data_IF_508721175207
#
_entry.id   IF_508721175207
#
_cell.length_a   1.000
_cell.length_b   1.000
_cell.length_c   1.000
_cell.angle_alpha   90.00
_cell.angle_beta   90.00
_cell.angle_gamma   90.00
#
_symmetry.space_group_name_H-M   'P 1'
#
loop_
_entity.id
_entity.type
_entity.pdbx_description
1 polymer ?
#
# COMPACT_ATOMS: atom_id res chain seq x y z
N UNK A 1 -7.35 -29.98 -6.59
CA UNK A 1 -7.55 -29.91 -7.78
C UNK A 1 -6.20 -28.79 -8.32
N UNK A 2 -5.70 -29.62 -9.30
CA UNK A 2 -4.20 -29.06 -9.69
C UNK A 2 -3.85 -27.52 -9.83
N UNK A 3 -3.18 -26.41 -9.14
CA UNK A 3 -2.85 -25.44 -9.51
C UNK A 3 -2.99 -25.00 -11.56
N UNK A 4 -1.83 -25.86 -12.01
CA UNK A 4 -2.27 -25.39 -13.21
C UNK A 4 -3.80 -25.41 -14.31
N UNK A 5 -4.13 -26.39 -13.65
CA UNK A 5 -6.03 -26.27 -14.06
C UNK A 5 -6.72 -24.96 -13.76
N UNK A 6 -6.40 -24.48 -12.48
CA UNK A 6 -7.07 -22.81 -12.31
C UNK A 6 -6.34 -21.62 -12.80
N UNK A 7 -5.22 -22.18 -12.84
CA UNK A 7 -4.55 -20.88 -13.81
C UNK A 7 -5.15 -20.73 -15.18
N UNK A 8 -5.34 -22.04 -15.83
CA UNK A 8 -5.85 -22.12 -17.26
C UNK A 8 -7.09 -21.44 -17.36
N UNK A 9 -8.12 -21.86 -16.17
CA UNK A 9 -9.46 -20.98 -16.19
C UNK A 9 -9.39 -19.92 -16.16
N UNK A 10 -8.57 -19.36 -15.14
CA UNK A 10 -8.64 -17.77 -14.94
C UNK A 10 -8.28 -17.39 -16.38
N UNK A 11 -7.53 -17.61 -17.13
CA UNK A 11 -6.98 -17.28 -18.23
C UNK A 11 -7.93 -17.04 -19.76
N UNK A 12 -9.03 -18.32 -19.36
CA UNK A 12 -10.21 -18.58 -20.39
C UNK A 12 -11.07 -17.56 -19.94
N UNK A 13 -11.70 -17.23 -18.80
CA UNK A 13 -12.22 -16.24 -17.74
C UNK A 13 -12.26 -14.63 -18.72
N UNK A 14 -11.14 -14.70 -18.65
CA UNK A 14 -10.55 -12.83 -18.82
C UNK A 14 -10.60 -13.05 -20.51
N UNK A 15 -10.29 -13.99 -21.41
CA UNK A 15 -10.22 -13.88 -22.50
C UNK A 15 -11.47 -13.75 -23.39
N UNK A 16 -12.63 -14.95 -22.77
CA UNK A 16 -14.11 -14.60 -23.11
C UNK A 16 -14.80 -13.19 -22.49
N UNK A 17 -14.22 -12.72 -21.15
CA UNK A 17 -15.15 -11.63 -21.72
C UNK A 17 -15.37 -10.55 -22.25
N UNK A 18 -13.11 -10.78 -22.47
CA UNK A 18 -13.08 -9.24 -23.86
C UNK A 18 -13.76 -9.65 -24.89
N UNK A 19 -13.79 -10.60 -25.54
CA UNK A 19 -14.53 -10.61 -26.66
C UNK A 19 -15.81 -10.71 -27.01
N UNK A 20 -16.95 -10.73 -25.69
CA UNK A 20 -18.34 -10.34 -25.47
C UNK A 20 -18.61 -8.94 -25.50
N UNK A 21 -17.70 -7.87 -25.71
CA UNK A 21 -18.09 -6.43 -25.77
C UNK A 21 -17.64 -6.20 -27.47
N UNK A 22 -17.42 -6.59 -28.32
CA UNK A 22 -17.33 -6.41 -29.87
C UNK A 22 -18.06 -5.91 -30.91
N UNK A 23 -19.19 -6.39 -30.39
CA UNK A 23 -20.75 -5.96 -31.27
C UNK A 23 -21.76 -5.48 -30.59
N UNK A 24 -22.14 -4.07 -31.38
CA UNK A 24 -23.03 -3.24 -31.27
C UNK A 24 -23.04 -1.88 -32.05
N UNK A 25 -23.91 -0.89 -32.52
CA UNK A 25 -23.68 -0.09 -32.84
C UNK A 25 -24.95 1.25 -32.55
N UNK A 26 -24.39 2.40 -32.39
CA UNK A 26 -24.71 3.74 -32.59
C UNK A 26 -25.54 4.53 -31.63
N UNK A 27 -25.22 5.62 -31.75
CA UNK A 27 -25.31 6.93 -31.09
C UNK A 27 -25.19 8.03 -29.67
N UNK A 28 -24.51 9.16 -30.41
CA UNK A 28 -23.65 9.73 -29.17
C UNK A 28 -24.60 10.67 -28.08
N UNK A 29 -24.31 10.77 -26.71
CA UNK A 29 -24.74 11.79 -26.11
C UNK A 29 -23.56 12.24 -25.13
N UNK A 30 -22.89 13.41 -25.13
CA UNK A 30 -21.87 14.13 -24.31
C UNK A 30 -22.69 14.32 -22.64
N UNK A 31 -22.24 13.60 -21.80
CA UNK A 31 -23.09 13.71 -20.15
C UNK A 31 -21.80 13.95 -19.31
N UNK A 32 -21.67 15.72 -19.39
CA UNK A 32 -21.13 15.99 -18.09
C UNK A 32 -20.98 14.94 -16.96
N UNK A 33 -19.85 14.78 -16.29
CA UNK A 33 -20.00 13.94 -15.19
C UNK A 33 -20.88 14.30 -14.48
N UNK A 34 -21.80 13.43 -13.57
CA UNK A 34 -22.24 13.70 -12.89
C UNK A 34 -22.52 14.67 -11.23
N UNK A 35 -23.22 15.47 -11.12
CA UNK A 35 -23.26 16.26 -9.80
C UNK A 35 -22.89 15.89 -8.33
N UNK A 36 -23.24 14.25 -8.24
CA UNK A 36 -22.46 13.54 -6.96
C UNK A 36 -21.54 13.11 -6.85
N UNK A 37 -20.71 13.49 -7.83
CA UNK A 37 -19.01 13.48 -7.48
C UNK A 37 -18.23 14.48 -7.26
N UNK A 38 -19.01 15.88 -7.21
CA UNK A 38 -18.79 16.77 -6.68
C UNK A 38 -18.93 17.20 -4.92
N UNK A 39 -20.56 16.28 -4.42
CA UNK A 39 -20.34 16.08 -3.41
C UNK A 39 -19.44 15.61 -2.42
N UNK A 40 -19.30 13.85 -2.93
CA UNK A 40 -17.96 13.26 -2.61
C UNK A 40 -16.36 13.97 -2.45
N UNK A 41 -16.17 14.53 -3.56
CA UNK A 41 -15.20 15.45 -3.71
C UNK A 41 -14.96 16.59 -2.36
N UNK A 42 -15.83 17.13 -1.69
CA UNK A 42 -15.90 18.27 -0.77
C UNK A 42 -15.55 17.81 0.31
N UNK A 43 -15.61 16.66 0.95
CA UNK A 43 -15.33 15.74 1.97
C UNK A 43 -14.13 16.27 2.61
N UNK A 44 -13.52 16.65 3.89
CA UNK A 44 -12.16 16.63 4.26
C UNK A 44 -11.31 15.06 3.99
N UNK A 45 -11.08 14.77 3.51
CA UNK A 45 -10.36 13.44 3.16
C UNK A 45 -9.03 13.66 3.47
N UNK A 46 -8.06 13.54 4.84
CA UNK A 46 -6.74 13.59 5.04
C UNK A 46 -6.12 12.37 4.75
N UNK A 47 -5.59 12.18 3.39
CA UNK A 47 -4.64 11.64 2.70
C UNK A 47 -3.23 11.38 3.46
N UNK A 48 -2.94 10.99 4.57
CA UNK A 48 -1.68 11.12 4.83
C UNK A 48 -0.28 10.26 4.16
N UNK A 49 -1.22 9.86 3.17
CA UNK A 49 -0.01 8.62 2.40
C UNK A 49 0.89 8.62 1.32
N UNK A 50 1.43 10.14 2.36
CA UNK A 50 2.83 11.08 1.74
C UNK A 50 3.78 11.09 3.08
N UNK A 51 3.63 10.64 4.57
CA UNK A 51 3.98 10.69 5.81
C UNK A 51 6.04 10.15 5.39
N UNK A 52 6.82 10.99 5.99
CA UNK A 52 7.74 11.04 6.20
C UNK A 52 8.38 9.45 6.77
N UNK A 53 7.46 8.63 7.74
CA UNK A 53 7.56 7.87 8.52
C UNK A 53 7.30 6.51 8.07
N UNK A 54 7.45 6.57 6.67
CA UNK A 54 6.81 5.50 5.95
C UNK A 54 4.98 4.81 5.90
N UNK A 55 4.48 4.17 5.35
CA UNK A 55 3.39 3.61 5.32
C UNK A 55 2.48 3.72 6.36
N UNK A 56 1.14 4.30 6.66
CA UNK A 56 0.48 4.76 7.70
C UNK A 56 -0.73 4.42 7.47
N UNK A 57 -1.86 3.97 7.87
CA UNK A 57 -3.40 4.00 8.13
C UNK A 57 -3.58 5.25 7.75
N UNK A 58 -4.27 4.93 6.75
CA UNK A 58 -5.12 6.41 6.00
C UNK A 58 -6.25 6.70 7.01
N UNK A 59 -6.11 8.04 7.88
CA UNK A 59 -7.06 8.29 8.49
C UNK A 59 -7.60 9.34 8.04
N UNK A 60 -9.15 9.35 8.35
CA UNK A 60 -9.73 9.93 7.88
C UNK A 60 -10.43 11.08 9.11
N UNK A 61 -9.64 11.09 10.23
CA UNK A 61 -10.42 11.74 11.54
C UNK A 61 -11.70 11.41 11.85
N UNK A 62 -12.06 9.89 11.71
CA UNK A 62 -13.50 9.13 12.35
C UNK A 62 -13.25 8.41 13.38
N UNK A 63 -14.14 8.14 14.58
CA UNK A 63 -13.62 7.35 15.39
C UNK A 63 -14.10 6.17 14.73
N UNK A 64 -13.53 5.03 14.94
CA UNK A 64 -13.59 3.44 15.08
C UNK A 64 -13.33 2.86 13.28
N UNK A 65 -12.79 1.81 13.49
CA UNK A 65 -12.79 1.06 12.51
C UNK A 65 -11.43 1.26 11.57
N UNK A 66 -10.99 0.10 10.89
CA UNK A 66 -9.92 0.57 9.42
C UNK A 66 -10.88 0.94 8.61
N UNK A 67 -10.12 1.64 7.52
CA UNK A 67 -10.18 2.61 6.36
C UNK A 67 -10.45 1.36 5.31
N UNK A 68 -11.25 1.02 4.26
CA UNK A 68 -10.89 0.74 3.00
C UNK A 68 -10.70 1.25 1.88
N UNK A 69 -9.66 0.90 1.34
CA UNK A 69 -9.21 2.05 0.15
C UNK A 69 -9.49 1.55 -1.18
N UNK A 70 -10.24 2.04 -1.84
CA UNK A 70 -10.36 1.63 -3.11
C UNK A 70 -10.25 2.27 -4.74
N UNK A 71 -9.66 1.71 -5.63
CA UNK A 71 -9.30 2.48 -7.06
C UNK A 71 -10.44 2.20 -7.77
N UNK A 72 -11.06 2.76 -8.56
CA UNK A 72 -12.12 2.23 -9.80
C UNK A 72 -12.94 1.50 -8.74
N UNK A 73 -13.12 1.48 -7.48
CA UNK A 73 -14.31 1.30 -6.94
C UNK A 73 -13.85 -0.53 -6.75
N UNK A 74 -12.48 -1.00 -6.41
CA UNK A 74 -12.05 -2.06 -6.04
C UNK A 74 -11.07 -2.03 -5.22
N UNK A 75 -11.02 -3.07 -4.39
CA UNK A 75 -10.04 -2.73 -3.31
C UNK A 75 -8.68 -2.98 -3.92
N UNK A 76 -7.84 -1.77 -3.25
CA UNK A 76 -6.40 -1.57 -3.44
C UNK A 76 -5.38 -3.06 -3.49
N UNK A 77 -5.52 -3.57 -2.18
CA UNK A 77 -5.23 -4.92 -2.14
C UNK A 77 -5.97 -5.50 -0.90
N UNK A 78 -6.56 -6.97 -1.11
CA UNK A 78 -7.73 -7.58 -0.11
C UNK A 78 -6.88 -8.09 1.05
N UNK A 79 -5.88 -8.55 1.05
CA UNK A 79 -5.31 -8.75 2.41
C UNK A 79 -3.29 -7.77 2.38
N UNK A 80 -3.97 -7.11 3.38
CA UNK A 80 -2.73 -5.88 3.76
C UNK A 80 -1.42 -6.61 4.51
N UNK A 81 -1.68 -7.52 4.55
CA UNK A 81 -0.32 -8.33 5.17
C UNK A 81 0.41 -9.53 4.15
N UNK A 82 1.50 -9.77 3.68
CA UNK A 82 1.92 -8.64 4.03
C UNK A 82 2.51 -7.33 2.66
N UNK A 83 1.59 -7.28 1.68
CA UNK A 83 1.19 -6.55 1.00
C UNK A 83 0.23 -5.00 1.39
N UNK A 84 1.02 -4.15 2.14
CA UNK A 84 0.77 -3.45 2.56
C UNK A 84 0.25 -1.90 1.47
N UNK A 85 -1.15 -1.50 1.59
CA UNK A 85 -1.81 -0.61 0.74
C UNK A 85 -0.87 1.29 0.30
N UNK A 86 -0.20 0.96 1.45
CA UNK A 86 0.95 2.70 1.28
C UNK A 86 2.11 1.77 0.35
N UNK A 87 2.40 0.35 0.08
CA UNK A 87 3.77 0.14 -0.72
C UNK A 87 3.48 0.25 -2.21
N UNK A 88 2.19 0.21 -2.66
CA UNK A 88 1.76 0.11 -4.09
C UNK A 88 0.50 1.62 -4.17
N UNK A 89 0.19 1.93 -3.21
CA UNK A 89 -1.27 3.07 -3.22
C UNK A 89 -0.51 4.40 -2.34
N UNK A 90 -0.66 5.49 -3.24
CA UNK A 90 -0.43 7.17 -2.63
C UNK A 90 -1.33 7.81 -3.50
N UNK A 91 -1.47 9.40 -2.73
CA UNK A 91 -2.34 9.98 -3.02
C UNK A 91 -1.00 10.97 -4.14
N UNK A 92 -1.20 10.83 -5.22
CA UNK A 92 -0.14 10.85 -6.52
C UNK A 92 -1.05 11.42 -7.76
N UNK A 93 -0.78 12.37 -8.62
CA UNK A 93 -1.38 12.74 -9.75
C UNK A 93 -1.56 11.68 -10.98
N UNK A 94 -1.61 10.60 -10.60
CA UNK A 94 -2.37 9.40 -10.99
C UNK A 94 -3.64 9.61 -10.95
N UNK A 95 -4.21 10.30 -9.80
CA UNK A 95 -5.35 9.96 -9.23
C UNK A 95 -6.48 11.31 -9.64
N UNK A 96 -7.19 11.46 -10.32
CA UNK A 96 -7.90 12.50 -11.35
C UNK A 96 -9.20 12.78 -9.90
N UNK A 97 -9.58 11.86 -9.13
CA UNK A 97 -10.81 12.44 -7.92
C UNK A 97 -10.26 10.97 -6.73
N UNK A 98 -10.75 11.50 -5.69
CA UNK A 98 -10.44 10.79 -4.24
C UNK A 98 -11.90 11.56 -3.40
N UNK A 99 -12.59 10.55 -3.07
CA UNK A 99 -13.60 10.68 -2.50
C UNK A 99 -14.08 9.74 -1.33
N UNK A 100 -15.23 10.40 -0.24
CA UNK A 100 -14.95 9.04 0.92
C UNK A 100 -16.70 8.49 0.21
N UNK A 101 -16.52 7.08 0.56
CA UNK A 101 -18.10 6.39 0.42
C UNK A 101 -18.80 6.61 1.12
N UNK A 102 -20.24 7.06 0.82
CA UNK A 102 -21.50 6.51 2.39
C UNK A 102 -21.22 5.17 2.53
N UNK A 103 -21.84 5.08 3.30
CA UNK A 103 -21.60 3.96 4.49
C UNK A 103 -22.45 2.76 3.40
N UNK A 104 -23.95 3.50 3.18
CA UNK A 104 -24.36 2.08 2.43
C UNK A 104 -24.16 2.04 0.78
N UNK A 105 -22.67 2.89 0.34
CA UNK A 105 -22.61 2.56 -0.80
C UNK A 105 -21.24 2.09 -0.44
N UNK A 106 -20.70 2.10 0.23
CA UNK A 106 -19.57 1.04 1.41
C UNK A 106 -19.66 -0.98 1.36
N UNK A 107 -20.99 -0.58 2.25
CA UNK A 107 -21.39 -2.22 2.03
C UNK A 107 -21.92 -2.70 0.85
N UNK A 108 -22.41 -1.84 -0.26
CA UNK A 108 -22.76 -2.93 -1.51
C UNK A 108 -21.80 -3.17 -1.89
N UNK A 109 -20.70 -2.19 -2.27
CA UNK A 109 -19.20 -1.89 -2.81
C UNK A 109 -18.47 -3.34 -2.31
N UNK A 110 -18.32 -3.36 -0.80
CA UNK A 110 -17.01 -4.40 -0.24
C UNK A 110 -17.52 -5.23 0.39
N UNK A 111 -19.19 -5.34 0.47
CA UNK A 111 -19.57 -6.25 1.49
C UNK A 111 -19.71 -6.06 2.98
N UNK A 112 -19.30 -4.91 3.20
CA UNK A 112 -18.89 -4.83 4.53
C UNK A 112 -19.59 -3.44 4.81
N UNK A 113 -19.83 -3.06 6.53
CA UNK A 113 -20.56 -2.13 7.33
C UNK A 113 -19.02 -1.38 7.55
N UNK A 114 -18.78 -0.11 6.78
CA UNK A 114 -17.38 0.60 7.51
C UNK A 114 -17.70 1.67 6.43
N UNK A 115 -16.24 2.54 6.71
CA UNK A 115 -15.37 3.65 5.94
C UNK A 115 -14.80 2.90 4.87
N UNK A 116 -15.30 4.06 3.62
CA UNK A 116 -14.36 3.36 2.59
C UNK A 116 -14.06 5.03 2.05
N UNK A 117 -12.31 4.73 1.14
CA UNK A 117 -12.39 5.98 0.52
C UNK A 117 -12.32 5.13 -1.37
N UNK A 118 -12.49 5.84 -1.94
CA UNK A 118 -12.02 5.40 -3.41
C UNK A 118 -11.74 6.63 -4.12
N UNK A 119 -10.56 5.99 -4.95
CA UNK A 119 -10.00 6.68 -5.91
C UNK A 119 -10.22 6.74 -7.31
N UNK A 120 -10.08 7.57 -8.15
CA UNK A 120 -9.95 7.22 -9.75
C UNK A 120 -9.10 7.25 -10.14
N UNK A 121 -8.81 6.78 -11.05
CA UNK A 121 -7.30 6.60 -11.98
C UNK A 121 -7.32 7.79 -12.88
N UNK A 122 -6.28 8.63 -13.15
CA UNK A 122 -6.74 9.87 -14.15
C UNK A 122 -6.62 9.54 -15.35
N UNK A 123 -7.59 9.31 -16.49
CA UNK A 123 -7.68 8.51 -17.90
C UNK A 123 -7.52 9.73 -18.80
N UNK A 124 -7.29 11.03 -18.52
CA UNK A 124 -7.24 12.16 -19.43
C UNK A 124 -7.89 12.12 -20.43
N UNK A 125 -9.50 11.86 -19.89
CA UNK A 125 -10.82 11.63 -21.06
C UNK A 125 -11.15 12.77 -21.43
N UNK A 126 -10.31 13.93 -21.63
CA UNK A 126 -10.52 15.36 -21.75
C UNK A 126 -10.77 15.56 -23.80
N UNK A 127 -11.19 15.48 -24.48
CA UNK A 127 -11.72 15.82 -25.61
C UNK A 127 -10.82 16.94 -26.60
N UNK A 128 -10.64 17.94 -25.72
CA UNK A 128 -10.34 18.90 -26.17
C UNK A 128 -9.02 19.32 -25.97
N UNK A 129 -8.23 18.25 -24.96
CA UNK A 129 -6.85 18.09 -24.69
C UNK A 129 -6.35 17.09 -25.29
N UNK A 130 -4.93 17.22 -26.47
CA UNK A 130 -4.25 16.20 -26.94
C UNK A 130 -3.26 16.22 -25.83
N UNK A 131 -2.96 17.12 -25.13
CA UNK A 131 -2.04 16.80 -23.78
C UNK A 131 -2.12 17.72 -23.04
N UNK A 132 -1.91 17.19 -21.66
CA UNK A 132 -2.08 17.60 -20.10
C UNK A 132 -1.63 16.95 -19.23
N UNK A 133 -0.52 17.92 -18.50
CA UNK A 133 0.58 17.25 -17.88
C UNK A 133 0.53 17.70 -16.51
N UNK A 134 0.73 16.90 -15.09
CA UNK A 134 0.91 17.66 -13.49
C UNK A 134 2.41 17.30 -13.39
N UNK A 135 3.11 18.15 -12.75
CA UNK A 135 4.46 17.59 -12.34
C UNK A 135 4.64 18.96 -10.90
N UNK A 136 4.73 17.61 -9.87
CA UNK A 136 4.61 17.95 -8.20
C UNK A 136 6.52 17.74 -8.07
N UNK A 137 6.75 18.65 -7.22
CA UNK A 137 8.30 17.99 -6.67
C UNK A 137 8.28 18.63 -4.84
N UNK A 138 8.21 17.62 -4.37
CA UNK A 138 8.38 17.98 -2.70
C UNK A 138 9.72 17.37 -2.67
N UNK A 139 10.18 18.79 -1.47
CA UNK A 139 10.94 18.31 -0.66
C UNK A 139 10.84 19.21 0.87
N UNK A 140 12.01 18.28 2.13
CA UNK A 140 11.69 18.74 3.42
C UNK A 140 13.34 18.74 3.40
N UNK A 141 13.58 19.24 5.13
CA UNK A 141 15.02 19.81 5.45
C UNK A 141 15.71 18.51 5.88
N UNK A 142 14.98 17.48 5.80
CA UNK A 142 16.11 15.99 6.34
C UNK A 142 16.35 15.27 4.28
N UNK A 143 16.05 16.20 3.78
CA UNK A 143 16.62 16.11 1.99
C UNK A 143 15.71 14.85 1.51
N UNK A 144 14.44 14.50 2.25
CA UNK A 144 13.23 14.45 0.89
C UNK A 144 13.54 14.59 -0.65
N UNK A 145 13.13 13.88 -1.23
CA UNK A 145 13.03 13.57 -3.04
C UNK A 145 11.51 13.15 -3.39
N UNK A 146 10.49 13.59 -3.69
CA UNK A 146 9.25 13.08 -4.06
C UNK A 146 9.63 14.16 -5.52
N UNK A 147 8.88 13.12 -6.77
CA UNK A 147 8.50 13.06 -7.96
C UNK A 147 7.18 12.89 -8.39
N UNK A 148 6.71 13.46 -8.73
CA UNK A 148 5.27 13.20 -9.23
C UNK A 148 4.71 14.11 -9.86
N UNK A 149 4.91 12.57 -11.41
CA UNK A 149 4.24 13.05 -12.74
C UNK A 149 3.33 12.53 -13.28
N UNK A 150 2.85 13.36 -13.98
CA UNK A 150 1.27 12.56 -15.15
C UNK A 150 1.41 13.74 -15.76
N UNK A 151 1.47 13.02 -17.12
CA UNK A 151 1.03 13.52 -18.67
C UNK A 151 -0.46 12.84 -19.37
N UNK A 152 -1.13 13.06 -19.29
CA UNK A 152 -2.60 12.92 -20.08
C UNK A 152 -2.86 12.94 -21.73
N UNK A 153 -4.22 12.43 -21.67
CA UNK A 153 -5.15 13.42 -23.50
C UNK A 153 -5.25 12.46 -24.30
N UNK A 154 -5.88 12.99 -25.37
CA UNK A 154 -6.32 12.25 -26.32
C UNK A 154 -5.22 12.23 -27.78
N UNK A 155 -5.52 10.95 -28.39
CA UNK A 155 -4.20 10.41 -29.26
C UNK A 155 -5.05 10.39 -30.95
N UNK A 156 -6.65 10.32 -30.65
CA UNK A 156 -7.65 10.96 -31.53
C UNK A 156 -8.94 10.99 -31.12
N UNK A 157 -10.01 10.49 -31.94
CA UNK A 157 -11.13 10.84 -31.93
C UNK A 157 -11.71 9.84 -30.53
N UNK A 158 -11.53 9.00 -30.39
CA UNK A 158 -11.90 8.11 -29.29
C UNK A 158 -10.50 7.20 -28.60
N UNK A 159 -9.84 7.73 -28.53
CA UNK A 159 -8.67 7.15 -27.81
C UNK A 159 -7.76 7.65 -26.75
N UNK A 160 -7.80 7.81 -25.90
CA UNK A 160 -6.93 8.62 -25.14
C UNK A 160 -5.93 7.59 -23.78
N UNK A 161 -5.13 8.33 -23.45
CA UNK A 161 -3.61 7.93 -22.77
C UNK A 161 -4.25 8.88 -21.60
N UNK A 162 -3.15 7.97 -20.24
CA UNK A 162 -2.44 8.59 -19.05
C UNK A 162 -1.38 7.82 -18.15
N UNK A 163 -0.21 8.52 -18.61
CA UNK A 163 0.91 7.68 -17.96
C UNK A 163 1.45 8.44 -16.17
N UNK A 164 1.83 7.76 -15.50
CA UNK A 164 2.55 8.80 -14.38
C UNK A 164 3.76 7.81 -13.73
N UNK A 165 4.67 8.85 -13.25
CA UNK A 165 5.62 8.38 -12.18
C UNK A 165 5.46 9.05 -10.92
N UNK A 166 5.37 8.33 -10.25
CA UNK A 166 5.47 8.43 -8.77
C UNK A 166 6.98 8.19 -7.98
N UNK A 167 7.31 8.85 -7.45
CA UNK A 167 8.47 8.54 -6.82
C UNK A 167 9.13 9.29 -5.57
N UNK A 168 9.34 8.79 -4.36
CA UNK A 168 9.78 9.06 -3.15
C UNK A 168 10.90 8.69 -2.69
N UNK A 169 12.02 9.36 -2.28
CA UNK A 169 13.66 9.30 -1.81
C UNK A 169 13.47 9.91 -0.62
N UNK A 170 12.47 9.42 0.89
CA UNK A 170 12.76 9.97 1.95
C UNK A 170 14.05 9.15 2.97
N UNK A 171 14.85 10.02 3.25
CA UNK A 171 15.69 9.66 4.44
C UNK A 171 15.07 9.39 6.01
N UNK A 172 14.07 10.38 6.14
CA UNK A 172 13.28 10.38 7.37
C UNK A 172 14.39 11.49 8.40
N UNK A 173 13.89 11.32 8.74
CA UNK A 173 14.40 12.60 10.46
C UNK A 173 15.12 11.32 11.44
N UNK A 174 15.58 10.51 11.45
CA UNK A 174 16.28 9.42 12.17
C UNK A 174 17.75 9.15 11.41
N UNK A 175 19.11 9.25 12.20
CA UNK A 175 20.18 8.96 11.92
C UNK A 175 20.21 7.40 11.53
N UNK A 176 20.07 7.15 10.09
CA UNK A 176 20.25 5.73 9.70
C UNK A 176 21.53 5.29 9.67
N UNK A 177 22.23 4.22 9.95
CA UNK A 177 23.66 3.74 9.73
C UNK A 177 23.79 2.98 8.08
N UNK A 178 23.27 2.21 7.82
CA UNK A 178 23.14 0.74 6.55
C UNK A 178 22.00 1.74 6.01
N UNK A 179 21.26 2.32 5.86
CA UNK A 179 20.32 2.54 4.60
C UNK A 179 20.68 4.31 3.73
N UNK A 180 20.30 4.50 3.16
CA UNK A 180 20.16 5.80 2.46
C UNK A 180 18.58 6.62 2.68
N UNK A 181 18.01 5.95 2.18
CA UNK A 181 16.23 6.27 3.04
C UNK A 181 15.19 5.21 3.65
N UNK A 182 14.68 6.19 4.52
CA UNK A 182 13.49 5.33 5.29
C UNK A 182 12.09 5.18 4.73
N UNK A 183 11.62 5.85 3.53
CA UNK A 183 11.03 4.98 2.49
C UNK A 183 11.01 5.69 1.07
N UNK A 184 11.31 4.61 0.55
CA UNK A 184 11.98 4.71 -1.05
C UNK A 184 10.62 3.85 -1.56
N UNK A 185 9.97 4.52 -2.47
CA UNK A 185 8.72 3.95 -3.11
C UNK A 185 9.01 4.92 -4.49
N UNK A 186 8.67 3.71 -5.47
CA UNK A 186 8.60 3.91 -6.94
C UNK A 186 6.89 3.49 -7.31
N UNK A 187 6.27 3.87 -7.84
CA UNK A 187 5.04 3.54 -8.77
C UNK A 187 4.71 4.05 -9.97
N UNK A 188 4.48 3.24 -10.72
CA UNK A 188 4.56 3.87 -12.22
C UNK A 188 3.08 3.38 -12.86
N UNK A 189 2.24 3.95 -13.69
CA UNK A 189 0.95 3.42 -13.79
C UNK A 189 0.79 4.32 -15.61
N UNK A 190 0.22 3.53 -16.42
CA UNK A 190 -0.01 3.49 -17.68
C UNK A 190 -1.55 3.10 -18.51
N UNK A 191 -2.02 3.97 -18.86
CA UNK A 191 -3.78 3.52 -18.90
C UNK A 191 -3.68 3.88 -20.20
N UNK A 192 -4.61 2.91 -20.88
CA UNK A 192 -5.04 3.36 -22.26
C UNK A 192 -6.62 3.22 -22.50
N UNK A 193 -7.62 4.49 -23.00
CA UNK A 193 -8.65 4.23 -23.39
C UNK A 193 -9.29 4.69 -24.42
N UNK A 194 -10.18 3.45 -24.71
CA UNK A 194 -11.21 3.48 -26.03
C UNK A 194 -12.58 4.20 -25.81
N UNK A 195 -13.43 4.85 -26.38
CA UNK A 195 -14.85 5.17 -26.36
C UNK A 195 -14.99 4.64 -27.87
N UNK A 196 -15.98 4.02 -27.47
CA UNK A 196 -16.84 2.97 -28.75
C UNK A 196 -17.97 2.68 -28.83
N UNK A 197 -18.60 2.62 -29.86
CA UNK A 197 -20.03 2.99 -29.94
C UNK A 197 -20.73 4.62 -30.15
N UNK A 198 -20.43 5.41 -30.44
CA UNK A 198 -20.37 6.67 -30.17
C UNK A 198 -19.98 7.56 -29.05
N UNK A 199 -19.09 6.89 -28.54
CA UNK A 199 -19.18 7.31 -27.00
C UNK A 199 -19.98 6.42 -25.90
N UNK A 200 -21.05 5.53 -26.25
CA UNK A 200 -22.34 4.16 -25.25
C UNK A 200 -20.80 3.60 -24.45
N UNK A 201 -20.52 3.43 -24.84
CA UNK A 201 -19.02 2.45 -24.32
C UNK A 201 -18.01 2.83 -23.82
N UNK A 202 -16.98 2.86 -22.89
CA UNK A 202 -15.87 3.12 -22.47
C UNK A 202 -15.18 1.66 -22.27
N UNK A 203 -13.88 1.89 -22.23
CA UNK A 203 -12.78 0.55 -21.98
C UNK A 203 -11.98 1.38 -21.88
N UNK A 204 -11.44 1.23 -20.65
CA UNK A 204 -10.04 1.18 -20.21
C UNK A 204 -9.16 -0.05 -19.94
N UNK A 205 -7.75 0.06 -20.08
CA UNK A 205 -7.06 -0.74 -19.46
C UNK A 205 -5.91 -0.13 -18.67
N UNK A 206 -5.37 -0.65 -17.43
CA UNK A 206 -4.65 0.37 -16.44
C UNK A 206 -3.59 -0.59 -16.69
N UNK A 207 -2.25 -0.29 -16.40
CA UNK A 207 -1.18 -1.18 -16.01
C UNK A 207 -0.52 -0.56 -15.10
N UNK A 208 -0.30 -0.94 -13.52
CA UNK A 208 0.32 -0.19 -12.19
C UNK A 208 1.38 -1.12 -12.50
N UNK A 209 2.83 -0.84 -12.16
CA UNK A 209 3.77 -1.21 -11.57
C UNK A 209 4.06 -0.53 -9.90
N UNK A 210 4.75 -1.48 -9.24
CA UNK A 210 5.77 -0.78 -7.55
C UNK A 210 6.50 -1.13 -7.13
N UNK A 211 7.27 -0.62 -6.86
CA UNK A 211 8.33 -1.19 -5.87
C UNK A 211 8.64 -0.23 -4.41
N UNK A 212 8.47 -0.52 -3.23
CA UNK A 212 8.67 0.11 -2.20
C UNK A 212 9.31 -0.65 -0.98
N UNK A 213 10.65 0.25 -0.32
CA UNK A 213 10.83 -0.45 0.54
C UNK A 213 11.28 0.69 1.43
N UNK A 214 10.54 0.76 3.07
CA UNK A 214 10.42 1.47 3.72
C UNK A 214 11.02 0.67 5.38
N UNK A 215 11.29 1.62 6.39
CA UNK A 215 11.54 1.22 7.57
C UNK A 215 10.87 1.65 8.54
N UNK A 216 9.86 0.93 9.59
CA UNK A 216 9.05 1.23 10.27
C UNK A 216 9.50 2.56 11.65
N UNK A 217 8.68 3.13 12.40
CA UNK A 217 9.10 4.05 13.18
C UNK A 217 9.21 2.91 14.27
N UNK A 218 8.48 1.92 14.67
CA UNK A 218 9.01 0.66 15.62
C UNK A 218 9.93 0.43 15.57
N UNK A 219 10.82 0.19 14.35
CA UNK A 219 12.21 -0.35 14.26
C UNK A 219 13.44 1.14 14.44
N UNK A 220 12.63 2.23 14.10
CA UNK A 220 13.88 3.43 13.76
C UNK A 220 13.62 4.03 15.07
N UNK A 221 12.47 4.18 15.47
CA UNK A 221 12.49 5.56 16.77
C UNK A 221 13.15 5.05 17.75
N UNK A 222 13.66 6.21 18.55
CA UNK A 222 14.30 5.93 19.72
C UNK A 222 13.46 5.81 21.31
N UNK A 223 13.78 4.65 21.88
CA UNK A 223 12.85 4.62 23.27
C UNK A 223 12.76 5.59 24.20
N UNK A 224 11.53 6.01 25.00
CA UNK A 224 11.34 6.78 26.35
C UNK A 224 10.78 6.26 27.56
N UNK A 225 10.77 7.24 28.26
CA UNK A 225 10.10 6.48 29.96
C UNK A 225 8.81 7.40 29.65
N UNK A 226 7.72 6.64 29.88
CA UNK A 226 6.41 7.95 30.01
C UNK A 226 6.23 7.95 31.46
N UNK A 227 5.86 9.34 31.60
CA UNK A 227 6.08 9.75 33.02
C UNK A 227 4.12 9.55 33.76
N UNK A 228 3.88 9.34 32.82
CA UNK A 228 2.13 8.96 33.35
C UNK A 228 1.34 10.43 33.58
N UNK A 229 1.72 11.52 33.52
CA UNK A 229 1.33 12.74 33.21
C UNK A 229 0.76 12.98 31.92
N UNK A 230 0.80 12.53 31.24
CA UNK A 230 0.52 12.45 29.35
C UNK A 230 1.84 12.59 28.81
N UNK A 231 3.30 12.95 29.49
CA UNK A 231 4.63 13.20 28.97
C UNK A 231 5.23 12.50 29.01
N UNK A 232 6.73 12.47 28.12
CA UNK A 232 7.65 11.39 28.02
C UNK A 232 8.71 12.05 28.40
N UNK A 233 9.75 11.45 28.88
CA UNK A 233 11.05 11.52 29.26
C UNK A 233 11.91 10.86 28.43
N UNK A 234 13.43 11.90 27.41
CA UNK A 234 14.28 11.21 27.02
C UNK A 234 15.21 10.02 27.43
N UNK A 235 15.67 9.41 27.09
CA UNK A 235 16.40 8.42 28.01
C UNK A 235 17.81 9.15 27.34
N UNK A 236 18.61 9.37 28.41
CA UNK A 236 19.88 10.07 28.24
C UNK A 236 20.71 9.12 27.33
N UNK A 237 21.40 10.11 26.32
CA UNK A 237 21.59 9.66 24.88
C UNK A 237 20.87 9.32 23.69
N UNK A 238 19.96 9.46 23.69
CA UNK A 238 18.84 9.97 22.66
C UNK A 238 17.96 10.87 22.44
N UNK A 239 17.79 11.02 21.32
CA UNK A 239 17.01 12.82 20.74
C UNK A 239 16.02 11.78 20.28
N UNK A 240 14.66 12.12 20.99
CA UNK A 240 13.46 11.40 20.13
C UNK A 240 13.09 12.39 18.75
N UNK A 241 13.08 11.19 17.91
CA UNK A 241 12.55 11.69 16.81
C UNK A 241 13.60 11.87 15.72
N UNK A 242 15.20 11.97 16.20
CA UNK A 242 16.03 12.09 15.58
C UNK A 242 16.98 10.72 16.11
N UNK A 243 17.47 10.15 16.95
CA UNK A 243 18.49 8.65 17.38
C UNK A 243 17.66 7.92 16.38
N UNK A 244 17.93 7.06 16.34
CA UNK A 244 18.12 5.21 15.40
C UNK A 244 18.09 4.51 16.59
N UNK A 245 17.23 3.64 16.40
CA UNK A 245 17.09 2.32 17.29
C UNK A 245 17.06 0.87 16.71
N UNK A 246 17.77 1.49 15.10
CA UNK A 246 17.97 -0.01 14.66
C UNK A 246 19.36 -0.31 15.18
N UNK A 247 19.11 -1.91 15.04
CA UNK A 247 20.61 -2.34 15.60
C UNK A 247 21.61 -2.44 14.86
N UNK A 248 22.73 -2.75 15.48
CA UNK A 248 23.95 -2.05 15.09
C UNK A 248 24.55 -3.07 14.34
N UNK A 249 23.71 -3.91 13.20
CA UNK A 249 23.91 -4.97 12.12
C UNK A 249 23.10 -4.60 10.46
N UNK A 250 23.34 -4.99 9.47
CA UNK A 250 23.05 -4.72 8.43
C UNK A 250 21.70 -5.90 8.22
N UNK A 251 22.09 -6.96 8.95
CA UNK A 251 21.59 -8.37 8.35
C UNK A 251 20.47 -9.00 9.78
N UNK A 252 19.50 -9.28 9.19
CA UNK A 252 18.76 -10.31 10.39
C UNK A 252 18.80 -11.67 9.92
N UNK A 253 18.89 -12.87 10.74
CA UNK A 253 18.74 -14.07 10.21
C UNK A 253 17.44 -14.51 10.49
N UNK A 254 16.71 -15.31 9.70
CA UNK A 254 15.30 -16.10 9.93
C UNK A 254 15.24 -17.46 9.72
N UNK A 255 14.36 -17.96 10.45
CA UNK A 255 14.16 -19.79 9.40
C UNK A 255 13.24 -19.02 8.51
N UNK A 256 13.45 -20.10 7.52
CA UNK A 256 12.31 -20.23 6.72
C UNK A 256 11.74 -21.30 6.32
N UNK A 257 10.57 -20.96 7.09
CA UNK A 257 9.35 -21.86 7.52
C UNK A 257 9.00 -23.27 6.64
N UNK A 258 9.16 -22.76 5.20
CA UNK A 258 9.65 -23.76 3.86
C UNK A 258 10.76 -24.79 3.92
N UNK A 259 11.70 -24.39 4.13
CA UNK A 259 13.04 -25.22 3.52
C UNK A 259 13.28 -25.75 5.30
N UNK A 260 12.98 -25.00 6.45
CA UNK A 260 14.14 -25.03 7.62
C UNK A 260 15.35 -24.64 7.79
N UNK A 261 15.84 -23.79 6.61
CA UNK A 261 16.80 -23.09 6.79
C UNK A 261 17.09 -21.78 7.42
N UNK A 262 18.45 -21.77 7.68
CA UNK A 262 18.40 -20.51 8.27
C UNK A 262 18.78 -18.96 7.09
N UNK A 263 18.33 -18.21 7.15
CA UNK A 263 18.65 -17.52 5.99
C UNK A 263 18.81 -15.80 6.56
N UNK A 264 19.82 -15.10 5.77
CA UNK A 264 19.92 -13.40 6.28
C UNK A 264 18.96 -12.65 5.35
N UNK A 265 18.39 -11.78 5.68
CA UNK A 265 17.71 -10.70 4.77
C UNK A 265 18.71 -9.37 5.72
N UNK A 266 18.27 -8.19 4.41
CA UNK A 266 18.80 -6.87 5.08
C UNK A 266 17.40 -6.36 5.94
N UNK A 267 17.69 -5.89 6.61
CA UNK A 267 16.85 -4.70 7.69
C UNK A 267 15.97 -4.03 6.83
N UNK A 268 16.86 -3.47 5.65
CA UNK A 268 15.96 -2.15 4.64
C UNK A 268 15.53 -3.14 3.69
N UNK A 269 15.65 -4.12 3.40
CA UNK A 269 14.66 -4.82 2.16
C UNK A 269 13.87 -5.86 3.42
N UNK A 270 13.21 -6.04 4.43
CA UNK A 270 12.88 -6.51 5.04
C UNK A 270 11.79 -6.32 4.93
N UNK A 271 11.01 -4.81 5.12
CA UNK A 271 9.86 -4.56 4.74
C UNK A 271 10.02 -3.51 3.51
N UNK A 272 9.42 -4.64 2.21
CA UNK A 272 9.64 -4.39 0.35
C UNK A 272 8.18 -5.45 0.41
N UNK A 273 7.78 -4.27 -0.40
CA UNK A 273 6.56 -4.89 -1.70
C UNK A 273 7.39 -4.59 -3.26
N UNK A 274 6.76 -5.78 -3.81
CA UNK A 274 6.95 -5.17 -5.11
C UNK A 274 5.73 -5.83 -6.26
N UNK A 275 5.04 -5.20 -6.81
CA UNK A 275 3.60 -5.65 -7.44
C UNK A 275 3.75 -5.11 -8.96
N UNK A 276 3.03 -6.06 -9.47
CA UNK A 276 2.24 -5.71 -10.69
C UNK A 276 0.97 -6.00 -10.93
N UNK A 277 0.06 -4.77 -11.29
CA UNK A 277 -1.42 -5.00 -11.67
C UNK A 277 -2.00 -4.51 -13.40
N UNK A 278 -2.91 -5.41 -13.48
CA UNK A 278 -3.56 -4.95 -14.53
C UNK A 278 -5.19 -4.50 -13.59
N UNK A 279 -5.52 -3.68 -14.44
CA UNK A 279 -7.30 -3.25 -14.40
C UNK A 279 -7.88 -3.33 -15.54
N UNK A 280 -9.12 -3.91 -15.60
CA UNK A 280 -9.83 -3.36 -16.53
C UNK A 280 -10.83 -2.56 -16.32
N UNK A 281 -11.54 -1.36 -17.06
CA UNK A 281 -12.77 -0.85 -16.59
C UNK A 281 -13.80 -0.83 -17.90
N UNK A 282 -14.97 -1.52 -17.92
CA UNK A 282 -15.99 -1.28 -18.96
C UNK A 282 -16.92 -0.79 -18.60
N UNK A 283 -17.24 -0.02 -18.86
CA UNK A 283 -19.07 0.79 -18.98
C UNK A 283 -19.60 0.82 -20.60
N UNK A 284 -20.94 0.61 -20.46
CA UNK A 284 -22.09 0.20 -20.84
C UNK A 284 -22.94 1.61 -21.09
N UNK A 285 -23.44 2.19 -21.50
CA UNK A 285 -24.89 2.76 -21.42
C UNK A 285 -25.98 2.78 -22.80
N UNK A 286 -27.07 2.02 -22.63
CA UNK A 286 -28.15 1.88 -23.78
C UNK A 286 -28.87 3.31 -23.74
N UNK A 287 -29.71 3.16 -24.93
CA UNK A 287 -30.44 4.23 -25.24
C UNK A 287 -31.51 4.64 -24.25
N UNK A 288 -32.11 3.41 -23.90
CA UNK A 288 -33.12 3.52 -22.69
C UNK A 288 -32.61 3.38 -20.73
N UNK A 289 -31.17 4.06 -21.35
CA UNK A 289 -30.44 4.74 -20.00
C UNK A 289 -30.13 3.45 -18.90
N UNK A 290 -30.39 2.32 -19.26
CA UNK A 290 -29.60 1.15 -18.88
C UNK A 290 -28.23 1.33 -18.81
N UNK A 291 -27.65 0.77 -17.89
CA UNK A 291 -26.08 1.10 -17.57
C UNK A 291 -25.51 0.14 -17.24
N UNK A 292 -24.20 -0.99 -17.79
CA UNK A 292 -23.48 -1.71 -17.52
C UNK A 292 -22.08 -1.63 -17.19
N UNK A 293 -22.02 -1.61 -16.01
CA UNK A 293 -20.36 -1.63 -15.40
C UNK A 293 -19.68 -3.30 -15.56
N UNK A 294 -18.51 -3.33 -15.81
CA UNK A 294 -17.35 -3.78 -15.36
C UNK A 294 -16.07 -3.52 -14.68
N UNK A 295 -15.46 -4.55 -13.62
CA UNK A 295 -14.18 -3.73 -13.45
C UNK A 295 -13.64 -5.12 -12.98
N UNK A 296 -12.31 -4.77 -13.45
CA UNK A 296 -11.46 -6.29 -13.19
C UNK A 296 -10.11 -6.00 -12.63
N UNK A 297 -9.70 -6.63 -11.66
CA UNK A 297 -7.96 -6.14 -11.47
C UNK A 297 -7.62 -7.53 -11.12
N UNK A 298 -6.67 -7.50 -11.83
CA UNK A 298 -5.25 -8.97 -11.50
C UNK A 298 -4.26 -7.93 -10.81
N UNK A 299 -3.59 -8.46 -9.66
CA UNK A 299 -2.73 -7.74 -8.69
C UNK A 299 -1.34 -9.53 -8.94
N UNK A 300 -0.51 -9.12 -9.06
CA UNK A 300 0.70 -10.54 -8.79
C UNK A 300 1.59 -9.35 -7.79
N UNK A 301 1.86 -9.86 -6.84
CA UNK A 301 3.04 -9.21 -5.80
C UNK A 301 3.86 -10.40 -4.78
N UNK A 302 4.91 -9.42 -4.49
CA UNK A 302 5.91 -10.11 -3.58
C UNK A 302 5.88 -9.16 -2.64
N UNK A 303 5.46 -9.47 -0.83
CA UNK A 303 5.47 -8.58 -0.31
C UNK A 303 6.68 -9.48 1.16
N UNK A 304 7.29 -8.51 2.00
CA UNK A 304 7.60 -8.75 2.69
C UNK A 304 7.17 -7.81 3.86
N UNK A 305 7.06 -7.85 5.42
CA UNK A 305 7.05 -7.01 6.53
C UNK A 305 7.64 -7.38 7.51
N UNK A 306 8.77 -6.51 8.38
CA UNK A 306 8.99 -6.96 9.36
C UNK A 306 8.95 -5.28 10.48
N UNK A 307 8.35 -5.89 11.66
CA UNK A 307 8.28 -4.99 12.63
C UNK A 307 8.99 -5.41 13.95
N UNK A 308 9.32 -4.51 14.86
CA UNK A 308 10.16 -4.92 15.82
C UNK A 308 9.07 -4.47 16.71
N UNK A 309 8.50 -5.12 18.02
CA UNK A 309 8.19 -4.57 19.11
C UNK A 309 8.61 -4.37 19.99
N UNK A 310 9.02 -3.10 21.19
CA UNK A 310 9.61 -3.24 22.42
C UNK A 310 9.02 -3.86 23.30
N UNK A 311 8.68 -4.87 24.13
CA UNK A 311 7.97 -5.52 24.55
C UNK A 311 8.42 -4.72 26.50
N UNK A 312 9.71 -4.91 26.96
CA UNK A 312 9.84 -4.76 28.04
C UNK A 312 11.40 -3.73 28.28
N UNK A 313 11.15 -2.82 29.39
CA UNK A 313 12.85 -2.35 28.95
C UNK A 313 13.16 -2.15 30.97
N UNK A 314 13.92 -2.92 31.20
CA UNK A 314 14.37 -2.83 32.57
C UNK A 314 16.33 -2.50 32.64
N UNK A 315 16.52 -1.61 33.83
CA UNK A 315 17.63 -1.42 34.50
C UNK A 315 18.11 -2.71 34.98
N UNK A 316 19.32 -3.20 34.13
CA UNK A 316 20.46 -4.00 35.30
C UNK A 316 21.54 -3.27 35.52
N UNK A 317 21.65 -3.58 37.24
CA UNK A 317 22.61 -3.12 38.02
C UNK A 317 23.54 -4.17 37.83
N UNK A 318 24.86 -4.55 37.56
CA UNK A 318 25.48 -5.29 37.77
C UNK A 318 25.01 -7.07 36.75
N UNK A 319 26.38 -7.45 36.75
CA UNK A 319 26.35 -8.58 35.90
C UNK A 319 25.20 -9.80 36.28
N UNK A 320 24.10 -9.32 36.02
CA UNK A 320 22.97 -10.55 36.07
C UNK A 320 23.09 -11.22 34.52
N UNK A 321 24.06 -11.81 34.10
CA UNK A 321 24.34 -13.06 33.05
C UNK A 321 23.95 -12.36 31.59
N UNK A 322 24.08 -10.87 31.56
CA UNK A 322 23.76 -10.29 29.92
C UNK A 322 25.47 -9.91 29.83
N UNK A 323 25.82 -10.67 28.51
CA UNK A 323 26.98 -9.95 27.95
C UNK A 323 26.33 -9.22 26.55
N UNK A 324 27.84 -8.20 26.24
CA UNK A 324 27.64 -8.01 24.46
C UNK A 324 28.76 -9.10 23.79
N UNK A 325 28.71 -9.42 22.70
CA UNK A 325 29.63 -10.11 22.17
C UNK A 325 30.76 -9.29 21.09
N UNK A 326 32.10 -9.13 21.44
CA UNK A 326 33.13 -8.46 20.41
C UNK A 326 33.15 -8.90 19.18
N UNK A 327 33.66 -8.44 18.49
CA UNK A 327 34.12 -8.95 16.69
C UNK A 327 35.00 -10.19 17.33
N UNK A 328 36.15 -9.74 18.13
CA UNK A 328 36.95 -11.06 18.77
C UNK A 328 36.18 -12.29 18.84
N UNK A 329 34.86 -12.29 19.30
CA UNK A 329 34.07 -13.34 20.15
C UNK A 329 34.17 -13.33 21.65
N UNK A 330 35.06 -12.01 22.02
CA UNK A 330 35.11 -11.93 23.89
C UNK A 330 33.48 -11.02 24.12
N UNK A 331 33.28 -12.05 25.36
CA UNK A 331 32.46 -11.57 25.91
C UNK A 331 32.59 -10.83 26.84
N UNK A 332 31.63 -9.67 27.19
CA UNK A 332 32.00 -8.07 27.99
C UNK A 332 30.69 -8.03 28.77
N UNK A 333 30.65 -8.11 29.93
CA UNK A 333 29.58 -7.96 30.76
C UNK A 333 28.70 -6.09 30.15
N UNK A 334 27.80 -6.46 30.45
CA UNK A 334 27.08 -5.53 30.26
C UNK A 334 25.95 -4.89 31.39
N UNK A 335 26.16 -3.42 31.70
CA UNK A 335 25.78 -2.67 32.79
C UNK A 335 24.69 -1.64 32.12
N UNK A 336 23.51 -1.67 32.23
CA UNK A 336 22.66 -0.76 31.87
C UNK A 336 20.80 -0.93 31.34
N UNK A 337 20.33 -0.61 30.90
CA UNK A 337 19.47 -0.84 30.49
C UNK A 337 19.16 -1.60 29.20
N UNK A 338 18.36 -3.03 29.51
CA UNK A 338 18.05 -3.96 28.73
C UNK A 338 16.77 -3.87 28.68
N UNK A 339 16.45 -4.12 26.63
CA UNK A 339 15.00 -4.07 26.27
C UNK A 339 15.04 -4.99 25.42
N UNK A 340 13.75 -5.79 26.21
CA UNK A 340 13.31 -7.08 24.93
C UNK A 340 12.41 -6.70 24.04
N UNK A 341 12.54 -7.09 22.61
CA UNK A 341 11.99 -6.85 21.79
C UNK A 341 11.71 -8.13 21.05
N UNK A 342 10.10 -8.45 20.28
CA UNK A 342 9.91 -8.91 19.63
C UNK A 342 10.30 -8.67 18.11
N UNK A 343 10.44 -9.42 17.16
CA UNK A 343 10.53 -8.94 16.10
C UNK A 343 9.66 -10.38 15.31
N UNK A 344 8.76 -9.60 14.26
CA UNK A 344 7.96 -10.59 13.49
C UNK A 344 8.71 -10.33 12.22
N UNK A 345 8.53 -11.23 11.42
CA UNK A 345 9.16 -11.01 9.65
C UNK A 345 8.00 -12.26 8.94
N UNK A 346 7.24 -11.32 8.34
CA UNK A 346 5.99 -11.47 7.09
C UNK A 346 6.91 -11.99 5.77
N UNK A 347 6.59 -12.81 5.23
CA UNK A 347 6.80 -12.68 3.53
C UNK A 347 5.80 -13.65 3.10
N UNK A 348 5.52 -13.56 1.75
CA UNK A 348 4.41 -14.12 0.78
C UNK A 348 4.21 -13.53 -0.98
N UNK A 349 4.07 -14.85 -1.69
CA UNK A 349 3.48 -14.20 -2.70
C UNK A 349 2.08 -14.10 -3.01
N UNK A 350 1.58 -13.58 -3.51
CA UNK A 350 0.31 -12.74 -3.26
C UNK A 350 -0.23 -12.73 -4.94
N UNK A 351 -1.34 -13.67 -5.06
CA UNK A 351 -1.81 -13.47 -6.68
C UNK A 351 -3.50 -12.50 -5.99
N UNK A 352 -3.56 -11.95 -6.54
CA UNK A 352 -5.13 -11.24 -6.22
C UNK A 352 -6.32 -10.94 -7.23
N UNK A 353 -7.40 -11.51 -7.61
CA UNK A 353 -8.01 -11.27 -8.40
C UNK A 353 -9.69 -10.60 -7.89
N UNK A 354 -9.88 -9.41 -8.31
CA UNK A 354 -10.45 -8.58 -8.45
C UNK A 354 -11.82 -8.54 -9.64
N UNK A 355 -13.14 -8.59 -8.97
CA UNK A 355 -13.62 -8.94 -10.45
C UNK A 355 -15.52 -8.27 -10.03
N UNK A 356 -15.80 -6.79 -10.52
CA UNK A 356 -17.43 -6.66 -10.11
C UNK A 356 -17.89 -6.48 -11.32
N UNK A 357 -19.24 -6.45 -11.25
CA UNK A 357 -20.19 -6.48 -12.69
C UNK A 357 -21.45 -5.43 -11.65
N UNK A 358 -21.90 -4.58 -12.66
CA UNK A 358 -23.23 -4.07 -12.18
C UNK A 358 -24.13 -3.53 -13.27
N UNK A 359 -25.22 -3.80 -13.09
CA UNK A 359 -26.32 -3.32 -14.27
C UNK A 359 -26.98 -2.67 -13.68
N UNK A 360 -27.64 -0.96 -13.69
CA UNK A 360 -28.03 -0.08 -13.02
C UNK A 360 -29.18 0.52 -14.00
N UNK A 361 -30.12 1.23 -13.37
CA UNK A 361 -30.75 2.53 -14.48
C UNK A 361 -31.55 3.49 -13.56
N UNK A 362 -31.57 4.90 -13.75
CA UNK A 362 -31.58 5.57 -13.36
C UNK A 362 -32.95 6.19 -13.82
N UNK A 363 -34.10 6.60 -12.76
CA UNK A 363 -35.52 7.10 -13.11
C UNK A 363 -35.08 8.82 -12.21
N UNK A 364 -36.54 9.22 -13.01
CA UNK A 364 -36.34 10.76 -12.08
C UNK A 364 -36.69 10.70 -10.65
N UNK A 365 -37.15 9.29 -10.08
CA UNK A 365 -37.51 9.71 -8.76
C UNK A 365 -37.30 7.86 -7.83
N UNK A 366 -36.46 7.02 -8.83
CA UNK A 366 -35.64 5.73 -8.28
C UNK A 366 -34.72 5.25 -9.15
N UNK A 367 -33.61 4.93 -8.41
CA UNK A 367 -32.64 4.32 -8.93
C UNK A 367 -32.43 2.92 -8.48
N UNK A 368 -32.40 1.81 -9.19
CA UNK A 368 -32.33 0.51 -9.02
C UNK A 368 -30.44 0.35 -9.75
N UNK A 369 -30.02 -0.65 -8.71
CA UNK A 369 -28.47 -1.79 -9.11
C UNK A 369 -28.91 -2.62 -8.63
N UNK A 370 -28.42 -3.59 -9.98
CA UNK A 370 -27.74 -5.29 -9.63
C UNK A 370 -26.48 -5.76 -9.81
N UNK A 371 -25.82 -6.39 -9.32
CA UNK A 371 -24.59 -6.53 -9.50
C UNK A 371 -23.94 -7.54 -8.76
N UNK A 372 -22.72 -8.39 -8.93
CA UNK A 372 -21.89 -8.85 -8.37
C UNK A 372 -20.61 -8.98 -8.18
N UNK A 373 -20.27 -9.19 -6.78
CA UNK A 373 -18.81 -9.11 -6.73
C UNK A 373 -18.04 -10.38 -6.13
N UNK A 374 -17.15 -10.41 -7.14
CA UNK A 374 -15.91 -11.89 -6.62
C UNK A 374 -14.66 -11.28 -6.64
N UNK A 375 -14.46 -11.93 -5.56
CA UNK A 375 -12.88 -11.73 -4.85
C UNK A 375 -11.52 -13.01 -5.00
N UNK A 376 -10.93 -13.11 -5.26
CA UNK A 376 -10.35 -14.22 -5.15
C UNK A 376 -8.95 -13.68 -4.70
N UNK A 377 -8.23 -14.51 -3.52
CA UNK A 377 -6.51 -14.01 -3.44
C UNK A 377 -6.06 -15.82 -3.19
N UNK A 378 -5.07 -15.75 -3.87
CA UNK A 378 -3.57 -16.73 -3.40
C UNK A 378 -2.52 -16.46 -2.83
N UNK A 379 -2.18 -16.71 -1.32
CA UNK A 379 -1.30 -16.30 -0.76
C UNK A 379 -0.46 -16.95 -0.22
N UNK A 380 0.76 -17.64 -0.68
CA UNK A 380 1.86 -18.41 0.22
C UNK A 380 2.47 -17.66 0.93
N UNK A 381 2.07 -17.63 2.22
CA UNK A 381 2.70 -16.87 3.41
C UNK A 381 3.37 -17.55 4.23
N UNK A 382 4.74 -17.16 4.81
CA UNK A 382 5.37 -17.37 5.73
C UNK A 382 5.29 -16.35 6.81
N UNK A 383 5.12 -16.49 8.20
CA UNK A 383 6.04 -15.66 9.02
C UNK A 383 7.09 -16.39 10.34
N UNK A 384 7.63 -15.61 10.38
CA UNK A 384 8.51 -15.99 11.68
C UNK A 384 8.68 -14.92 12.69
N UNK A 385 8.48 -15.13 13.89
CA UNK A 385 8.80 -14.48 15.39
C UNK A 385 9.37 -14.80 15.93
N UNK A 386 10.76 -13.74 16.41
CA UNK A 386 11.56 -14.55 17.70
C UNK A 386 11.21 -13.35 18.70
N UNK A 387 12.08 -13.58 19.63
CA UNK A 387 12.49 -12.35 20.64
C UNK A 387 13.88 -12.34 20.94
N UNK A 388 14.43 -11.62 21.47
CA UNK A 388 16.03 -10.79 21.70
C UNK A 388 15.71 -9.47 22.55
N UNK A 389 17.01 -9.68 23.68
CA UNK A 389 17.46 -8.30 23.95
C UNK A 389 18.46 -8.16 23.14
N UNK A 390 18.12 -6.63 23.88
CA UNK A 390 19.63 -5.88 23.63
C UNK A 390 19.85 -4.40 24.11
N UNK A 391 20.92 -4.02 24.07
CA UNK A 391 21.13 -2.47 25.00
C UNK A 391 20.62 -1.30 24.37
N UNK A 392 20.47 -0.25 25.46
CA UNK A 392 19.46 0.60 24.93
C UNK A 392 20.63 1.69 25.05
N UNK A 393 21.09 1.45 23.67
CA UNK A 393 21.72 3.32 23.32
C UNK A 393 21.64 2.91 21.84
N UNK A 394 21.45 4.27 21.35
CA UNK A 394 22.24 4.49 19.77
C UNK A 394 22.65 3.55 19.06
N UNK A 395 22.08 2.69 17.99
CA UNK A 395 22.46 1.25 17.46
C UNK A 395 23.11 0.38 18.35
N UNK A 396 21.72 -0.42 18.95
CA UNK A 396 21.64 -1.30 20.08
C UNK A 396 22.31 -2.22 18.99
N UNK A 397 22.81 -3.16 20.69
CA UNK A 397 23.72 -4.14 20.73
C UNK A 397 23.09 -5.62 20.91
N UNK A 398 23.03 -6.62 20.26
CA UNK A 398 22.23 -7.70 20.46
C UNK A 398 23.05 -8.13 22.04
N UNK A 399 22.39 -8.47 23.08
CA UNK A 399 22.52 -8.79 24.10
C UNK A 399 22.68 -10.56 24.34
N UNK A 400 23.70 -11.28 24.83
CA UNK A 400 23.47 -12.56 25.21
C UNK A 400 23.50 -12.96 26.50
N UNK A 401 22.02 -13.78 27.31
CA UNK A 401 22.06 -14.44 28.34
C UNK A 401 22.92 -15.28 28.62
N UNK A 402 23.40 -15.69 29.68
CA UNK A 402 24.03 -16.99 30.06
C UNK A 402 23.43 -17.21 31.10
N UNK A 403 22.73 -18.20 31.33
CA UNK A 403 22.48 -18.52 32.25
C UNK A 403 22.96 -19.64 32.46
N UNK A 404 23.60 -19.92 34.06
CA UNK A 404 24.91 -20.94 34.07
C UNK A 404 23.77 -22.14 33.89
N UNK A 405 24.54 -23.03 33.70
CA UNK A 405 24.05 -24.40 33.84
C UNK A 405 23.49 -25.14 35.23
#
# INVERSE_FOLDING_TARGET
MNKNQQKNRMGAVIILLAAACLNGYAQQDSTKVSSDSKEEGNRNVMLNAASANGPREISIGLPGGDVNVLENGLPVVYNSNPHNVNTHWRGDSSLGHTGLLKISETAITTGNIGYAVNSFTELGLDKEKKMNGVLNYGTNHFGKQQFDFNLNGSIGKDWFYSGSIYQNFDPGSFKLRFAQYQDRTQIYKFALTKFYNEGRGQLSAIYHYSNSHWLSNATTGAPFIYVGDGSVKEIPGFGLGTSSYLPNVSDMVYMDMRTGEMKKISLYDATASKGNQLTVLNRYRWNNGLEWKINMKYDHALGSYLYQTPMSMEQKVGADGYSTKGLDGTLNPYEGYVQSRMSCFNRGNIDEFFFTTELSRKYDDMTWRVGVNEWYYDVDYASNTTMYDHTVEEYPLSLIHISEP
#
